data_IF_601883061051
#
_entry.id   IF_601883061051
#
_cell.length_a   1.000
_cell.length_b   1.000
_cell.length_c   1.000
_cell.angle_alpha   90.00
_cell.angle_beta   90.00
_cell.angle_gamma   90.00
#
_symmetry.space_group_name_H-M   'P 1'
#
loop_
_entity.id
_entity.type
_entity.pdbx_description
1 polymer ?
#
# COMPACT_ATOMS: atom_id res chain seq x y z
N UNK A 1 -40.79 2.07 4.93
CA UNK A 1 -39.67 0.82 4.27
C UNK A 1 -38.94 2.13 3.49
N UNK A 2 -37.59 1.63 3.36
CA UNK A 2 -36.67 2.85 2.63
C UNK A 2 -37.54 2.89 1.15
N UNK A 3 -37.17 4.16 0.60
CA UNK A 3 -37.89 4.76 -0.80
C UNK A 3 -37.05 3.81 -1.64
N UNK A 4 -37.40 3.47 -2.86
CA UNK A 4 -37.00 2.56 -4.02
C UNK A 4 -35.75 3.79 -4.62
N UNK A 5 -35.54 4.92 -4.59
CA UNK A 5 -34.60 5.38 -4.82
C UNK A 5 -33.30 5.70 -4.25
N UNK A 6 -33.50 5.40 -2.80
CA UNK A 6 -32.66 5.30 -1.84
C UNK A 6 -31.14 3.86 -1.91
N UNK A 7 -32.73 2.32 -2.12
CA UNK A 7 -32.26 1.48 -2.30
C UNK A 7 -31.26 1.43 -3.90
N UNK A 8 -31.87 2.04 -4.53
CA UNK A 8 -31.23 2.40 -6.22
C UNK A 8 -29.56 2.45 -5.82
N UNK A 9 -30.17 3.61 -5.23
CA UNK A 9 -28.39 4.50 -5.23
C UNK A 9 -27.55 3.73 -4.61
N UNK A 10 -27.87 3.14 -3.17
CA UNK A 10 -27.28 2.16 -2.39
C UNK A 10 -26.73 0.82 -3.18
N UNK A 11 -27.25 -0.13 -4.22
CA UNK A 11 -27.38 -1.05 -5.19
C UNK A 11 -25.96 -0.32 -6.01
N UNK A 12 -26.33 1.10 -6.65
CA UNK A 12 -25.40 1.32 -7.50
C UNK A 12 -23.96 1.75 -6.95
N UNK A 13 -23.70 2.04 -5.33
CA UNK A 13 -22.49 2.07 -4.69
C UNK A 13 -21.48 0.85 -4.53
N UNK A 14 -22.48 -0.15 -4.08
CA UNK A 14 -21.85 -1.54 -4.30
C UNK A 14 -21.49 -1.96 -5.32
N UNK A 15 -21.87 -2.04 -6.64
CA UNK A 15 -21.66 -2.19 -7.85
C UNK A 15 -20.07 -1.67 -8.70
N UNK A 16 -20.45 -0.39 -7.80
CA UNK A 16 -19.11 0.56 -8.49
C UNK A 16 -18.15 -0.03 -7.66
N UNK A 17 -18.50 -0.33 -5.90
CA UNK A 17 -17.43 -0.53 -5.12
C UNK A 17 -16.61 -2.37 -5.44
N UNK A 18 -17.79 -3.02 -5.55
CA UNK A 18 -17.36 -4.32 -6.30
C UNK A 18 -16.13 -4.68 -7.39
N UNK A 19 -16.59 -3.48 -8.63
CA UNK A 19 -15.89 -3.31 -9.66
C UNK A 19 -14.54 -2.80 -9.69
N UNK A 20 -14.38 -1.82 -8.32
CA UNK A 20 -13.23 -1.49 -8.00
C UNK A 20 -12.17 -2.50 -7.50
N UNK A 21 -12.79 -3.21 -6.57
CA UNK A 21 -12.26 -4.02 -6.27
C UNK A 21 -12.26 -5.24 -6.85
N UNK A 22 -12.71 -5.40 -7.36
CA UNK A 22 -12.09 -6.85 -8.66
C UNK A 22 -11.26 -6.25 -9.71
N UNK A 23 -10.76 -5.30 -9.74
CA UNK A 23 -10.24 -4.46 -10.79
C UNK A 23 -9.06 -3.94 -10.04
N UNK A 24 -8.96 -3.96 -9.13
CA UNK A 24 -7.54 -3.42 -7.92
C UNK A 24 -6.50 -4.72 -7.78
N UNK A 25 -5.20 -4.34 -8.08
CA UNK A 25 -4.06 -4.56 -7.82
C UNK A 25 -3.72 -5.04 -6.48
N UNK A 26 -4.47 -4.01 -5.54
CA UNK A 26 -4.26 -3.86 -4.01
C UNK A 26 -5.04 -3.06 -3.48
N UNK A 27 -5.72 -3.04 -2.13
CA UNK A 27 -6.36 -2.92 -1.52
C UNK A 27 -6.10 -2.76 -0.06
N UNK A 28 -6.19 -1.31 0.81
CA UNK A 28 -5.85 -1.66 2.34
C UNK A 28 -7.30 -0.95 2.84
N UNK A 29 -7.63 -1.86 4.14
CA UNK A 29 -8.41 -1.30 5.15
C UNK A 29 -8.08 -0.53 6.36
N UNK A 30 -8.48 0.64 6.42
CA UNK A 30 -7.74 1.49 7.51
C UNK A 30 -9.38 1.85 8.89
N UNK A 31 -8.67 2.00 9.85
CA UNK A 31 -9.60 2.84 10.76
C UNK A 31 -8.59 4.10 10.45
N UNK A 32 -9.81 5.41 10.32
CA UNK A 32 -8.95 6.79 11.00
C UNK A 32 -9.69 7.71 11.61
N UNK A 33 -10.23 6.75 12.67
CA UNK A 33 -10.68 7.56 13.90
C UNK A 33 -9.47 8.11 14.50
N UNK A 34 -9.51 9.39 15.50
CA UNK A 34 -8.83 10.22 16.08
C UNK A 34 -7.52 10.88 14.85
N UNK A 35 -7.80 10.75 13.51
CA UNK A 35 -7.24 12.38 12.67
C UNK A 35 -7.79 13.25 13.05
N UNK A 36 -7.04 14.68 12.69
CA UNK A 36 -7.44 15.73 12.39
C UNK A 36 -7.83 16.11 11.32
N UNK A 37 -8.68 17.28 10.48
CA UNK A 37 -8.89 17.41 9.67
C UNK A 37 -7.86 18.01 8.33
N UNK A 38 -6.64 18.34 9.28
CA UNK A 38 -5.94 18.90 8.64
C UNK A 38 -4.66 17.52 8.31
N UNK A 39 -4.93 16.59 9.28
CA UNK A 39 -3.88 15.51 8.79
C UNK A 39 -4.58 14.68 7.53
N UNK A 40 -6.25 14.72 7.74
CA UNK A 40 -6.58 13.72 6.81
C UNK A 40 -6.68 14.45 5.63
N UNK A 41 -6.48 15.99 5.62
CA UNK A 41 -6.41 16.49 4.58
C UNK A 41 -5.11 16.31 3.56
N UNK A 42 -3.74 16.30 4.60
CA UNK A 42 -2.88 15.78 4.16
C UNK A 42 -2.39 14.37 3.33
N UNK A 43 -3.07 13.05 3.85
CA UNK A 43 -3.41 12.26 4.10
C UNK A 43 -4.09 11.70 2.70
N UNK A 44 -4.92 12.48 2.47
CA UNK A 44 -5.67 12.37 0.99
C UNK A 44 -5.15 13.00 -0.27
N UNK A 45 -4.55 14.23 0.05
CA UNK A 45 -3.20 14.78 -0.55
C UNK A 45 -2.54 13.37 -1.75
N UNK A 46 -1.69 13.03 -0.08
CA UNK A 46 -0.09 11.90 -0.62
C UNK A 46 -0.91 10.89 -1.10
N UNK A 47 -1.99 10.79 -0.91
CA UNK A 47 -2.92 9.35 -1.38
C UNK A 47 -3.03 9.79 -3.33
N UNK A 48 -3.67 11.21 -3.33
CA UNK A 48 -4.42 11.49 -5.04
C UNK A 48 -2.86 11.67 -5.34
N UNK A 49 -1.38 11.97 -5.18
CA UNK A 49 -0.70 11.85 -5.61
C UNK A 49 0.13 10.38 -6.44
N UNK A 50 0.01 10.02 -5.33
CA UNK A 50 0.47 8.56 -5.79
C UNK A 50 -0.91 7.45 -6.37
N UNK A 51 -1.54 7.86 -7.02
CA UNK A 51 -2.77 7.46 -7.56
C UNK A 51 -3.61 6.36 -7.14
N UNK A 52 -4.10 6.77 -5.50
CA UNK A 52 -4.44 5.81 -4.57
C UNK A 52 -5.77 6.15 -4.38
N UNK A 53 -6.81 5.75 -4.70
CA UNK A 53 -8.08 6.57 -4.66
C UNK A 53 -8.77 5.90 -3.02
N UNK A 54 -8.46 6.66 -2.17
CA UNK A 54 -8.31 6.44 -0.83
C UNK A 54 -10.57 7.30 -0.70
N UNK A 55 -11.12 6.50 0.09
CA UNK A 55 -12.60 6.72 0.03
C UNK A 55 -13.25 5.73 2.20
N UNK A 56 -13.63 6.62 2.46
CA UNK A 56 -15.06 6.16 3.95
C UNK A 56 -16.25 5.69 3.07
N UNK A 57 -16.19 4.32 3.25
CA UNK A 57 -17.51 3.21 2.77
C UNK A 57 -18.17 2.73 4.08
N UNK A 58 -19.69 3.06 4.53
CA UNK A 58 -20.16 2.56 5.63
C UNK A 58 -19.97 0.73 5.26
N UNK A 59 -19.83 -0.01 6.10
CA UNK A 59 -19.18 -1.25 6.78
C UNK A 59 -20.37 -2.45 5.89
N UNK A 60 -21.83 -1.60 5.73
CA UNK A 60 -22.81 -2.83 5.16
C UNK A 60 -21.97 -2.72 3.62
N UNK A 61 -21.96 -1.52 3.45
CA UNK A 61 -21.64 -1.62 1.47
C UNK A 61 -20.19 -2.43 1.40
N UNK A 62 -19.41 -2.21 2.37
CA UNK A 62 -18.37 -2.89 2.22
C UNK A 62 -18.48 -4.60 1.87
N UNK A 63 -19.73 -5.27 3.00
CA UNK A 63 -19.86 -6.46 3.25
C UNK A 63 -20.73 -6.65 2.03
N UNK A 64 -21.29 -6.51 2.05
CA UNK A 64 -22.62 -6.88 0.35
C UNK A 64 -21.43 -6.81 -0.77
N UNK A 65 -20.33 -5.51 -1.24
CA UNK A 65 -19.62 -5.83 -2.15
C UNK A 65 -18.80 -6.65 -2.08
N UNK A 66 -18.31 -7.37 -1.12
CA UNK A 66 -17.20 -8.76 -0.29
C UNK A 66 -17.70 -9.74 -0.81
N UNK A 67 -19.53 -9.63 -0.33
CA UNK A 67 -20.00 -11.18 0.08
C UNK A 67 -19.90 -11.76 -1.31
N UNK A 68 -20.20 -11.71 -3.12
CA UNK A 68 -19.84 -11.72 -3.88
C UNK A 68 -18.43 -12.02 -4.58
N UNK A 69 -17.22 -11.97 -3.80
CA UNK A 69 -15.64 -12.35 -4.21
C UNK A 69 -15.44 -13.11 -3.07
N UNK A 70 -13.80 -13.86 -3.14
CA UNK A 70 -13.20 -14.28 -2.61
C UNK A 70 -12.73 -13.78 -1.47
N UNK A 71 -13.03 -12.72 -1.08
CA UNK A 71 -12.81 -11.59 0.16
C UNK A 71 -13.31 -11.64 1.11
N UNK A 72 -15.24 -12.64 1.04
CA UNK A 72 -15.78 -12.82 2.20
C UNK A 72 -15.20 -13.18 3.79
N UNK A 73 -13.90 -13.50 4.08
CA UNK A 73 -12.70 -13.24 4.87
C UNK A 73 -12.44 -12.50 5.72
N UNK A 74 -12.63 -11.23 5.18
CA UNK A 74 -12.71 -9.60 5.28
C UNK A 74 -13.84 -9.27 6.11
N UNK A 75 -15.00 -9.60 6.01
CA UNK A 75 -15.93 -9.40 6.84
C UNK A 75 -16.15 -9.51 8.48
N UNK A 76 -15.18 -10.38 8.81
CA UNK A 76 -14.84 -10.54 10.22
C UNK A 76 -14.45 -9.19 10.54
N UNK A 77 -13.27 -8.42 10.04
CA UNK A 77 -12.15 -7.62 10.47
C UNK A 77 -13.43 -5.93 9.73
N UNK A 78 -14.06 -6.04 9.47
CA UNK A 78 -15.18 -5.24 8.99
C UNK A 78 -15.79 -4.31 10.61
N UNK A 79 -14.84 -4.25 11.40
CA UNK A 79 -15.57 -3.40 12.73
C UNK A 79 -15.03 -2.02 12.70
N UNK A 80 -16.03 -1.07 13.09
CA UNK A 80 -15.96 0.33 13.63
C UNK A 80 -15.68 0.98 12.15
N UNK A 81 -15.29 2.25 11.58
CA UNK A 81 -15.53 3.02 11.18
C UNK A 81 -14.07 2.28 10.00
N UNK A 82 -14.37 2.23 8.67
CA UNK A 82 -13.66 1.68 7.56
C UNK A 82 -13.51 2.89 6.56
N UNK A 83 -12.33 3.08 6.08
CA UNK A 83 -11.59 3.80 5.14
C UNK A 83 -11.09 2.88 4.16
N UNK A 84 -11.00 2.80 3.05
CA UNK A 84 -10.48 1.76 1.87
C UNK A 84 -9.50 2.82 0.79
N UNK A 85 -8.41 2.62 0.85
CA UNK A 85 -7.27 2.95 0.16
C UNK A 85 -7.10 1.47 -1.21
N UNK A 86 -7.32 2.46 -2.51
CA UNK A 86 -8.03 1.16 -3.88
C UNK A 86 -6.00 1.23 -4.75
N UNK A 87 -5.54 0.60 -4.74
CA UNK A 87 -4.33 0.82 -6.01
C UNK A 87 -4.93 -0.19 -7.25
N UNK A 88 -5.21 0.78 -8.36
CA UNK A 88 -5.15 -0.01 -9.99
C UNK A 88 -3.72 -0.29 -10.66
N UNK A 89 -2.70 0.34 -10.11
CA UNK A 89 -1.23 0.42 -10.78
C UNK A 89 -0.04 0.07 -9.74
N UNK A 90 -0.14 0.42 -8.39
CA UNK A 90 1.21 -0.21 -7.42
C UNK A 90 0.11 -0.73 -7.20
N UNK A 91 0.44 -1.97 -6.23
CA UNK A 91 0.12 -2.97 -5.18
C UNK A 91 1.01 -2.35 -3.88
N UNK A 92 1.90 -1.93 -3.80
CA UNK A 92 2.65 -1.42 -2.50
C UNK A 92 1.91 -0.26 -2.27
N UNK A 93 1.56 0.81 -2.99
CA UNK A 93 1.67 1.90 -2.23
C UNK A 93 0.69 2.09 -1.60
N UNK A 94 -0.51 1.73 -1.49
CA UNK A 94 -1.34 1.99 -0.53
C UNK A 94 -1.49 0.95 0.85
N UNK A 95 -0.45 0.28 0.88
CA UNK A 95 0.35 -0.08 2.16
C UNK A 95 1.20 0.70 2.48
N UNK A 96 2.17 1.22 1.83
CA UNK A 96 3.59 2.02 2.42
C UNK A 96 2.51 3.52 2.84
N UNK A 97 1.87 3.79 2.32
CA UNK A 97 1.37 5.30 2.25
C UNK A 97 0.61 5.07 3.94
N UNK A 98 -0.28 4.39 3.86
CA UNK A 98 -1.43 3.83 4.89
C UNK A 98 -0.42 3.84 6.36
N UNK A 99 1.04 2.88 6.33
CA UNK A 99 2.17 2.79 7.32
C UNK A 99 2.82 3.81 7.78
N UNK A 100 3.23 4.50 6.52
CA UNK A 100 3.88 5.69 7.09
C UNK A 100 2.85 6.69 7.57
N UNK A 101 1.82 7.60 7.37
CA UNK A 101 0.82 8.00 8.36
C UNK A 101 0.20 7.26 9.72
N UNK A 102 0.89 5.89 9.77
CA UNK A 102 0.15 5.68 10.89
C UNK A 102 1.14 5.39 11.50
N UNK A 103 2.13 5.36 11.41
CA UNK A 103 3.72 5.87 12.13
C UNK A 103 3.44 7.21 12.61
N UNK A 104 3.23 8.22 11.71
CA UNK A 104 3.26 10.01 12.30
C UNK A 104 2.18 10.08 12.94
N UNK A 105 0.96 9.61 12.95
CA UNK A 105 -0.21 9.94 13.48
C UNK A 105 -0.78 9.38 14.44
N UNK A 106 0.28 8.10 14.95
CA UNK A 106 -0.05 6.87 15.91
C UNK A 106 -1.92 6.63 16.28
N UNK A 107 -2.84 6.89 15.70
CA UNK A 107 -4.18 6.57 15.21
C UNK A 107 -4.70 5.71 13.99
N UNK A 108 -3.67 6.30 12.83
CA UNK A 108 -4.61 5.26 12.06
C UNK A 108 -4.04 3.54 12.32
N UNK A 109 -5.34 3.08 12.32
CA UNK A 109 -4.98 1.96 12.77
C UNK A 109 -5.43 0.95 10.80
N UNK A 110 -4.74 0.16 10.58
CA UNK A 110 -4.35 -0.94 9.58
C UNK A 110 -5.23 -2.33 9.89
N UNK A 111 -5.91 -2.32 9.85
CA UNK A 111 -7.32 -3.81 10.00
C UNK A 111 -6.88 -4.87 8.85
N UNK A 112 -6.68 -4.54 7.40
CA UNK A 112 -6.36 -5.55 6.70
C UNK A 112 -6.37 -5.21 5.56
N UNK A 113 -5.57 -5.99 4.59
CA UNK A 113 -5.14 -5.68 3.12
C UNK A 113 -5.37 -6.78 2.47
N UNK A 114 -5.57 -6.67 1.07
CA UNK A 114 -5.52 -7.58 -0.58
C UNK A 114 -4.22 -7.44 -1.09
N UNK A 115 -3.38 -7.82 -1.85
CA UNK A 115 -2.77 -7.68 -2.63
C UNK A 115 -2.33 -8.92 -3.43
N UNK A 116 -3.02 -8.62 -5.26
CA UNK A 116 -2.80 -9.55 -6.21
C UNK A 116 -3.90 -10.68 -5.54
N UNK A 117 -5.20 -10.47 -4.95
CA UNK A 117 -6.45 -11.46 -4.52
C UNK A 117 -5.58 -12.56 -3.44
N UNK A 118 -4.42 -12.42 -2.72
CA UNK A 118 -4.09 -12.60 -1.48
C UNK A 118 -4.85 -11.81 0.05
N UNK A 119 -5.24 -12.40 0.96
CA UNK A 119 -5.95 -10.88 1.99
C UNK A 119 -4.52 -11.72 2.77
N UNK A 120 -3.95 -10.32 3.32
CA UNK A 120 -3.18 -9.80 4.65
C UNK A 120 -3.64 -9.31 5.62
N UNK A 121 -3.24 -10.34 6.82
CA UNK A 121 -3.37 -9.48 8.21
C UNK A 121 -2.61 -8.44 8.24
N UNK A 122 -2.85 -7.39 9.09
CA UNK A 122 -2.19 -6.44 9.66
C UNK A 122 -0.21 -5.96 9.48
N UNK A 123 -0.09 -7.37 10.28
CA UNK A 123 1.81 -7.23 9.94
C UNK A 123 2.01 -8.12 9.01
N UNK A 124 1.39 -9.10 7.74
CA UNK A 124 1.49 -9.30 6.54
C UNK A 124 1.50 -7.56 5.52
N UNK A 125 0.26 -6.61 6.18
CA UNK A 125 0.66 -5.11 5.40
C UNK A 125 1.53 -4.33 5.85
N UNK A 126 1.93 -4.87 6.93
CA UNK A 126 2.89 -3.87 7.77
C UNK A 126 4.34 -4.70 7.08
N UNK A 127 4.61 -6.11 7.17
CA UNK A 127 6.00 -6.58 6.16
C UNK A 127 6.11 -5.54 4.60
N UNK A 128 4.96 -5.89 4.17
CA UNK A 128 4.07 -5.13 2.71
C UNK A 128 5.04 -3.80 2.31
N UNK A 129 4.44 -2.84 3.06
CA UNK A 129 4.48 -1.69 3.65
C UNK A 129 6.35 -1.02 4.06
N UNK A 130 6.87 -2.20 4.12
CA UNK A 130 8.51 -2.19 4.36
C UNK A 130 9.39 -2.52 2.93
N UNK A 131 8.40 -3.16 1.95
CA UNK A 131 9.17 -3.58 0.57
C UNK A 131 9.38 -2.04 -0.13
N UNK A 132 10.35 -2.12 -0.59
CA UNK A 132 10.79 -1.00 -1.64
C UNK A 132 10.01 -1.24 -2.81
N UNK A 133 9.38 0.15 -3.44
CA UNK A 133 9.17 0.19 -4.99
C UNK A 133 9.47 -0.79 -5.57
N UNK A 134 8.37 -0.87 -6.93
CA UNK A 134 9.19 -1.82 -7.83
C UNK A 134 10.55 -1.31 -8.69
N UNK A 135 10.35 0.30 -9.14
CA UNK A 135 11.63 1.00 -9.24
C UNK A 135 12.92 0.84 -8.68
N UNK A 136 12.66 0.64 -7.02
CA UNK A 136 13.69 0.73 -6.24
C UNK A 136 14.22 -0.80 -6.14
N UNK A 137 13.07 -1.74 -6.63
CA UNK A 137 13.76 -2.82 -6.48
C UNK A 137 14.43 -3.41 -7.70
N UNK A 138 14.34 -3.23 -8.83
CA UNK A 138 14.96 -2.78 -10.47
C UNK A 138 15.93 -2.77 -10.00
N UNK A 139 16.08 -1.08 -9.43
CA UNK A 139 17.62 -0.29 -9.38
C UNK A 139 18.22 -1.37 -8.22
N UNK A 140 18.03 -1.82 -7.48
CA UNK A 140 18.84 -2.46 -6.09
C UNK A 140 19.67 -3.93 -7.11
N UNK A 141 18.38 -4.39 -7.80
CA UNK A 141 18.59 -5.97 -8.63
C UNK A 141 19.93 -5.00 -9.72
N UNK A 142 19.62 -4.44 -10.54
CA UNK A 142 20.58 -4.06 -11.34
C UNK A 142 21.94 -3.51 -10.81
N UNK A 143 21.52 -2.69 -9.43
CA UNK A 143 23.60 -2.88 -8.65
C UNK A 143 23.69 -3.56 -8.38
N UNK A 144 23.10 -4.60 -7.65
CA UNK A 144 23.47 -5.77 -7.40
C UNK A 144 24.64 -6.30 -8.14
N UNK A 145 23.76 -7.07 -10.08
CA UNK A 145 24.77 -7.22 -10.53
C UNK A 145 25.69 -6.50 -11.10
N UNK A 146 26.23 -5.11 -11.09
CA UNK A 146 27.02 -4.11 -11.19
C UNK A 146 28.09 -4.19 -10.25
N UNK A 147 27.58 -4.59 -9.15
CA UNK A 147 28.73 -5.04 -7.61
C UNK A 147 29.48 -5.57 -7.94
N UNK A 148 29.57 -7.05 -8.00
CA UNK A 148 30.42 -7.45 -8.79
C UNK A 148 31.69 -7.31 -9.22
N UNK A 149 31.53 -5.96 -10.25
CA UNK A 149 32.40 -5.47 -11.28
C UNK A 149 33.25 -4.40 -10.68
N UNK A 150 32.11 -3.49 -10.01
CA UNK A 150 32.61 -2.75 -9.06
C UNK A 150 33.37 -3.06 -8.31
N UNK A 151 33.22 -4.14 -7.62
CA UNK A 151 34.33 -4.37 -6.41
C UNK A 151 35.54 -5.21 -6.71
N UNK A 152 35.71 -5.88 -8.63
CA UNK A 152 36.98 -6.13 -8.66
C UNK A 152 37.37 -4.70 -9.01
N UNK A 153 37.32 -3.97 -9.46
CA UNK A 153 37.51 -2.55 -10.14
C UNK A 153 38.05 -2.27 -8.79
N UNK A 154 36.98 -1.47 -7.84
CA UNK A 154 38.16 -1.10 -6.45
C UNK A 154 39.39 -2.14 -5.62
N UNK A 155 39.37 -3.04 -6.03
CA UNK A 155 40.25 -4.28 -5.62
C UNK A 155 41.78 -3.75 -6.26
N UNK A 156 41.57 -3.72 -7.64
CA UNK A 156 42.72 -3.22 -8.59
C UNK A 156 42.87 -1.72 -8.24
N UNK A 157 42.41 -0.93 -8.20
CA UNK A 157 42.61 0.32 -7.77
C UNK A 157 43.36 0.24 -6.66
N UNK A 158 42.89 -0.51 -5.43
CA UNK A 158 43.57 -0.30 -4.30
C UNK A 158 44.76 -1.22 -4.40
N UNK A 159 45.06 -2.46 -5.16
CA UNK A 159 46.55 -2.83 -5.56
C UNK A 159 47.12 -1.74 -6.16
N UNK A 160 46.64 -1.12 -6.80
CA UNK A 160 47.54 0.12 -7.76
C UNK A 160 48.31 1.25 -6.93
N UNK A 161 47.49 1.52 -5.99
CA UNK A 161 47.70 2.94 -5.22
C UNK A 161 48.41 2.51 -4.24
N UNK A 162 48.32 1.00 -3.50
CA UNK A 162 49.62 0.25 -2.41
C UNK A 162 50.26 0.33 -3.04
N UNK A 163 50.57 -0.15 -4.39
CA UNK A 163 52.06 0.08 -5.54
C UNK A 163 52.57 1.05 -5.32
N UNK A 164 52.44 2.18 -5.90
CA UNK A 164 52.65 3.37 -5.97
C UNK A 164 53.08 4.40 -4.56
N UNK A 165 52.38 3.83 -3.28
CA UNK A 165 52.62 4.23 -2.12
C UNK A 165 54.22 3.37 -1.55
N UNK A 166 54.22 2.16 -2.35
CA UNK A 166 55.70 1.30 -2.33
C UNK A 166 56.68 1.77 -2.64
N UNK A 167 56.36 2.47 -3.88
CA UNK A 167 57.92 3.09 -4.63
C UNK A 167 58.13 4.31 -4.15
N UNK A 168 57.03 4.99 -3.67
CA UNK A 168 57.53 6.15 -2.90
C UNK A 168 58.45 6.62 -1.89
N UNK A 169 58.37 5.45 -1.03
CA UNK A 169 58.93 5.27 0.36
C UNK A 169 60.50 4.03 0.43
#
# INVERSE_FOLDING_TARGET
MPSEKILQKKKAEVEKLNSKLTNAQAFVLADYRGLTVEQDTKMRKAMREAGVDYRVYKNSIIRFAVKDTNLSELSDQLEGPTAIAISDTDPIAPSKLIAQFAKEYNKLEIKAGMVEGKILDIDGVKELAQTPSREELLARLIGSLQSSLYGLAAALNAIAEKQEQAQEA
#
